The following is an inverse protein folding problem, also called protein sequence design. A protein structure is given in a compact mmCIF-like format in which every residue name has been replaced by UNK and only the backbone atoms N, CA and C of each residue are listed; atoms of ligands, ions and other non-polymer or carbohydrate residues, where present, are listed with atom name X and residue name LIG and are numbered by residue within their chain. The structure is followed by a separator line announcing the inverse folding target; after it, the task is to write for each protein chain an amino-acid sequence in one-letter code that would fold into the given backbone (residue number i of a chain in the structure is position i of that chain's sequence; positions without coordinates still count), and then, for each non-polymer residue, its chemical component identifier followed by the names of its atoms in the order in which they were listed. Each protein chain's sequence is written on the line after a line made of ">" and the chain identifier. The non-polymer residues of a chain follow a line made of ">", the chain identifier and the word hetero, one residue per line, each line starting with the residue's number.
data_IF_713191811836
#
_entry.id   IF_713191811836
#
_cell.length_a   1.000
_cell.length_b   1.000
_cell.length_c   1.000
_cell.angle_alpha   90.00
_cell.angle_beta   90.00
_cell.angle_gamma   90.00
#
_symmetry.space_group_name_H-M   'P 1'
#
loop_
_entity.id
_entity.type
_entity.pdbx_description
1 polymer ?
#
# COMPACT_ATOMS: atom_id res chain seq x y z
N UNK A 1 28.36 -15.18 -38.72
CA UNK A 1 28.78 -16.46 -38.75
C UNK A 1 28.98 -16.95 -39.87
N UNK A 2 27.60 -17.21 -40.50
CA UNK A 2 27.41 -17.91 -41.71
C UNK A 2 28.17 -17.46 -43.05
N UNK A 3 28.55 -16.09 -43.22
CA UNK A 3 28.80 -15.30 -43.88
C UNK A 3 30.55 -15.28 -43.91
N UNK A 4 31.03 -15.43 -42.20
CA UNK A 4 32.51 -15.55 -42.32
C UNK A 4 32.70 -16.82 -42.54
N UNK A 5 32.64 -18.13 -42.34
CA UNK A 5 33.14 -19.05 -42.85
C UNK A 5 33.44 -18.96 -44.36
N UNK A 6 32.09 -18.71 -44.99
CA UNK A 6 32.14 -18.48 -46.32
C UNK A 6 32.89 -17.63 -47.25
N UNK A 7 33.14 -16.63 -46.23
CA UNK A 7 34.35 -15.79 -46.81
C UNK A 7 35.96 -16.48 -46.67
N UNK A 8 35.76 -17.59 -45.66
CA UNK A 8 37.47 -18.00 -44.97
C UNK A 8 37.47 -19.14 -45.65
N UNK A 9 36.30 -20.01 -46.51
CA UNK A 9 36.55 -20.88 -47.21
C UNK A 9 36.70 -20.83 -48.64
N UNK A 10 36.38 -19.21 -49.03
CA UNK A 10 36.97 -18.85 -50.15
C UNK A 10 38.01 -18.30 -50.92
N UNK A 11 39.05 -18.31 -49.58
CA UNK A 11 40.51 -17.64 -49.75
C UNK A 11 41.89 -17.92 -49.43
N UNK A 12 41.37 -19.87 -49.87
CA UNK A 12 42.47 -20.88 -50.08
C UNK A 12 41.71 -21.96 -50.93
N UNK A 13 41.42 -22.04 -51.94
CA UNK A 13 41.49 -23.14 -53.11
C UNK A 13 42.93 -23.45 -53.52
N UNK A 14 44.10 -23.56 -52.89
CA UNK A 14 45.48 -24.52 -53.13
C UNK A 14 45.72 -25.24 -52.56
N UNK A 15 45.20 -25.41 -51.21
CA UNK A 15 45.72 -26.43 -50.27
C UNK A 15 46.99 -26.37 -49.67
N UNK A 16 47.98 -25.25 -50.02
CA UNK A 16 49.20 -25.29 -49.42
C UNK A 16 49.58 -23.91 -48.01
N UNK A 17 48.44 -23.56 -47.81
CA UNK A 17 49.15 -22.39 -46.13
C UNK A 17 49.44 -23.38 -45.78
N UNK A 18 50.43 -22.29 -44.85
CA UNK A 18 50.87 -22.18 -43.31
C UNK A 18 49.60 -21.91 -42.34
N UNK A 19 49.27 -22.94 -41.56
CA UNK A 19 48.44 -22.71 -40.34
C UNK A 19 48.30 -21.58 -39.86
N UNK A 20 49.31 -20.67 -39.85
CA UNK A 20 49.75 -19.64 -38.92
C UNK A 20 48.92 -18.18 -39.38
N UNK A 21 49.01 -18.13 -40.83
CA UNK A 21 48.41 -17.31 -41.98
C UNK A 21 46.73 -17.24 -41.82
N UNK A 22 46.34 -18.37 -41.87
CA UNK A 22 44.58 -18.76 -41.37
C UNK A 22 44.37 -18.19 -40.18
N UNK A 23 45.31 -18.54 -39.13
CA UNK A 23 44.99 -18.00 -37.45
C UNK A 23 44.72 -16.57 -37.41
N UNK A 24 45.84 -16.11 -38.13
CA UNK A 24 46.31 -14.80 -37.72
C UNK A 24 45.09 -13.76 -39.07
N UNK A 25 44.54 -14.73 -40.20
CA UNK A 25 43.56 -13.98 -41.21
C UNK A 25 41.76 -13.71 -40.34
N UNK A 26 42.01 -15.09 -39.66
CA UNK A 26 40.76 -15.20 -38.67
C UNK A 26 40.56 -14.48 -37.69
N UNK A 27 41.79 -14.29 -37.28
CA UNK A 27 41.45 -13.20 -35.53
C UNK A 27 41.24 -11.91 -36.17
N UNK A 28 41.81 -10.92 -37.30
CA UNK A 28 41.71 -9.77 -37.49
C UNK A 28 39.86 -9.73 -38.20
N UNK A 29 39.77 -11.23 -39.07
CA UNK A 29 38.43 -10.77 -39.56
C UNK A 29 37.34 -11.29 -37.76
N UNK A 30 37.91 -11.78 -36.92
CA UNK A 30 37.03 -11.64 -35.64
C UNK A 30 37.22 -10.11 -35.43
N UNK A 31 38.21 -9.71 -34.92
CA UNK A 31 38.75 -8.09 -34.51
C UNK A 31 37.55 -7.69 -35.29
N UNK A 32 37.66 -7.02 -36.81
CA UNK A 32 37.15 -6.33 -37.91
C UNK A 32 35.27 -6.97 -37.80
N UNK A 33 35.21 -7.52 -37.25
CA UNK A 33 33.75 -7.80 -37.14
C UNK A 33 33.20 -7.31 -35.71
N UNK A 34 34.03 -7.54 -34.67
CA UNK A 34 33.64 -7.08 -33.50
C UNK A 34 33.89 -5.79 -33.41
N UNK A 35 34.65 -4.88 -34.01
CA UNK A 35 34.94 -2.92 -34.56
C UNK A 35 33.83 -3.14 -35.20
N UNK A 36 32.94 -3.19 -36.23
CA UNK A 36 31.94 -3.39 -37.32
C UNK A 36 30.59 -2.92 -35.86
N UNK A 37 30.40 -4.52 -35.72
CA UNK A 37 29.31 -4.49 -34.64
C UNK A 37 29.42 -3.55 -33.27
N UNK A 38 30.35 -3.18 -32.62
CA UNK A 38 30.54 -1.96 -31.48
C UNK A 38 30.07 -0.58 -32.76
N UNK A 39 30.86 -0.63 -33.67
CA UNK A 39 30.21 0.81 -34.16
C UNK A 39 29.13 0.95 -34.78
N UNK A 40 27.98 -0.32 -35.13
CA UNK A 40 26.95 -0.01 -35.43
C UNK A 40 25.96 -0.07 -33.93
N UNK A 41 26.15 -0.76 -33.29
CA UNK A 41 25.73 -0.38 -31.74
C UNK A 41 25.77 0.93 -31.52
N UNK A 42 26.76 2.35 -31.54
CA UNK A 42 26.88 3.43 -31.25
C UNK A 42 26.49 3.87 -32.00
N UNK A 43 26.32 3.96 -33.04
CA UNK A 43 25.37 4.52 -33.99
C UNK A 43 24.01 4.12 -33.91
N UNK A 44 23.38 3.36 -33.79
CA UNK A 44 22.39 2.68 -33.22
C UNK A 44 21.55 3.49 -31.93
N UNK A 45 22.45 3.59 -30.96
CA UNK A 45 22.08 3.95 -30.12
C UNK A 45 22.23 5.09 -30.03
N UNK A 46 22.59 6.22 -30.65
CA UNK A 46 23.08 7.57 -30.85
C UNK A 46 21.70 8.09 -31.57
N UNK A 47 21.44 7.56 -33.26
CA UNK A 47 19.74 7.35 -33.45
C UNK A 47 18.78 7.45 -32.59
N UNK A 48 18.84 6.46 -31.76
CA UNK A 48 17.28 6.66 -30.59
C UNK A 48 17.63 7.24 -29.68
N UNK A 49 18.75 8.03 -29.23
CA UNK A 49 18.81 8.74 -28.79
C UNK A 49 18.09 10.00 -29.21
N UNK A 50 18.79 10.78 -30.01
CA UNK A 50 18.18 11.77 -31.20
C UNK A 50 16.79 11.50 -31.29
N UNK A 51 15.99 10.44 -32.15
CA UNK A 51 14.88 10.12 -32.34
C UNK A 51 14.09 10.73 -30.65
N UNK A 52 14.46 10.11 -29.70
CA UNK A 52 13.78 10.14 -28.22
C UNK A 52 13.79 11.39 -27.91
N UNK A 53 14.69 12.42 -27.87
CA UNK A 53 14.59 14.15 -27.80
C UNK A 53 13.59 14.40 -28.38
N UNK A 54 13.36 14.09 -29.95
CA UNK A 54 12.15 14.66 -30.58
C UNK A 54 10.83 14.14 -30.77
N UNK A 55 10.87 12.97 -29.73
CA UNK A 55 9.56 12.69 -29.75
C UNK A 55 8.90 13.33 -28.34
N UNK A 56 10.06 14.12 -27.43
CA UNK A 56 9.98 14.65 -26.09
C UNK A 56 9.10 13.38 -25.10
N UNK A 57 9.58 12.17 -25.29
CA UNK A 57 8.79 11.51 -24.18
C UNK A 57 9.93 11.07 -23.20
N UNK A 58 9.73 11.51 -21.98
CA UNK A 58 11.05 11.43 -20.54
C UNK A 58 11.36 9.51 -20.67
N UNK A 59 10.34 9.13 -20.89
CA UNK A 59 11.00 7.79 -20.31
C UNK A 59 11.40 7.42 -21.62
N UNK A 60 11.65 7.35 -22.99
CA UNK A 60 12.27 6.73 -23.82
C UNK A 60 13.77 7.47 -24.12
N UNK A 61 13.58 8.81 -23.43
CA UNK A 61 15.10 9.62 -23.66
C UNK A 61 15.65 9.12 -22.48
N UNK A 62 15.69 8.99 -21.62
CA UNK A 62 16.08 7.62 -20.65
C UNK A 62 16.49 6.96 -20.80
N UNK A 63 15.61 5.51 -21.23
CA UNK A 63 15.55 4.48 -21.65
C UNK A 63 17.41 4.49 -23.15
N UNK A 64 16.92 5.52 -23.56
CA UNK A 64 17.93 6.02 -24.54
C UNK A 64 19.09 6.23 -24.71
N UNK A 65 19.05 7.08 -23.04
CA UNK A 65 20.78 7.36 -22.26
C UNK A 65 21.14 6.15 -22.06
N UNK A 66 20.54 5.18 -21.42
CA UNK A 66 21.02 3.72 -20.86
C UNK A 66 21.50 3.09 -22.05
N UNK A 67 20.98 2.79 -23.34
CA UNK A 67 21.36 2.50 -24.33
C UNK A 67 23.41 3.04 -25.11
N UNK A 68 23.27 4.35 -24.67
CA UNK A 68 24.39 5.32 -25.28
C UNK A 68 25.05 4.71 -24.44
N UNK A 69 24.75 4.44 -23.46
CA UNK A 69 25.86 4.39 -22.14
C UNK A 69 26.39 2.94 -22.37
N UNK A 70 25.51 2.07 -21.87
CA UNK A 70 25.65 0.69 -22.46
C UNK A 70 26.54 0.29 -23.60
N UNK A 71 26.37 1.15 -24.98
CA UNK A 71 27.06 0.71 -26.17
C UNK A 71 28.89 1.40 -26.37
N UNK A 72 29.10 2.10 -25.20
CA UNK A 72 30.51 3.05 -24.96
C UNK A 72 30.29 3.97 -25.90
N UNK A 73 29.52 4.81 -26.38
CA UNK A 73 29.57 5.77 -27.25
C UNK A 73 29.64 6.79 -26.39
N UNK A 74 30.18 8.21 -26.55
CA UNK A 74 30.46 8.92 -25.69
C UNK A 74 29.08 9.90 -25.67
N UNK A 75 29.32 9.63 -23.89
CA UNK A 75 27.83 10.18 -23.17
C UNK A 75 28.17 11.44 -22.75
N UNK A 76 29.20 12.13 -23.02
CA UNK A 76 28.97 13.94 -22.85
C UNK A 76 27.92 14.76 -22.85
N UNK A 77 26.83 14.25 -23.73
CA UNK A 77 25.09 15.14 -23.92
C UNK A 77 24.54 14.32 -22.76
N UNK A 78 24.58 12.74 -22.57
CA UNK A 78 24.17 12.13 -21.33
C UNK A 78 23.13 12.68 -20.18
N UNK A 79 24.34 13.65 -19.52
CA UNK A 79 23.46 14.61 -18.52
C UNK A 79 22.63 15.52 -18.79
N UNK A 80 22.68 15.97 -19.94
CA UNK A 80 21.88 17.11 -20.24
C UNK A 80 20.37 16.56 -20.47
N UNK A 81 20.47 15.36 -21.59
CA UNK A 81 19.00 14.62 -22.05
C UNK A 81 18.19 14.12 -20.77
N UNK A 82 19.21 13.52 -19.74
CA UNK A 82 18.43 12.86 -18.33
C UNK A 82 17.70 14.59 -17.59
N UNK A 83 18.53 15.48 -17.75
CA UNK A 83 17.86 16.87 -17.12
C UNK A 83 16.42 17.09 -18.23
N UNK A 84 16.75 16.94 -19.10
CA UNK A 84 15.77 17.21 -19.82
C UNK A 84 14.32 16.60 -19.47
N UNK A 85 14.34 15.30 -19.51
CA UNK A 85 13.29 14.13 -19.40
C UNK A 85 12.87 14.27 -17.66
N UNK A 86 13.80 14.65 -16.62
CA UNK A 86 13.29 15.04 -15.50
C UNK A 86 12.42 16.35 -15.16
N UNK A 87 12.58 17.68 -16.29
CA UNK A 87 11.81 18.36 -16.45
C UNK A 87 10.10 18.38 -17.20
N UNK A 88 10.62 17.61 -18.31
CA UNK A 88 9.64 16.84 -18.65
C UNK A 88 8.57 16.05 -17.83
N UNK A 89 9.21 15.42 -16.99
CA UNK A 89 8.29 14.48 -16.01
C UNK A 89 7.70 15.13 -15.00
N UNK A 90 8.52 16.48 -14.78
CA UNK A 90 8.01 17.38 -13.74
C UNK A 90 6.47 17.71 -14.27
N UNK A 91 7.17 18.29 -15.36
CA UNK A 91 5.77 18.98 -16.24
C UNK A 91 4.62 18.11 -16.39
N UNK A 92 4.60 17.36 -16.83
CA UNK A 92 3.48 16.11 -16.79
C UNK A 92 2.99 16.15 -15.66
N UNK A 93 3.71 16.32 -14.25
CA UNK A 93 2.76 16.00 -13.50
C UNK A 93 2.12 17.19 -12.48
N UNK A 94 2.17 18.48 -12.84
CA UNK A 94 1.79 19.57 -12.63
C UNK A 94 0.36 19.96 -12.73
N UNK A 95 -0.61 20.08 -11.68
CA UNK A 95 -1.74 20.61 -12.47
C UNK A 95 -1.96 22.09 -12.00
N UNK A 96 -1.05 22.83 -11.62
CA UNK A 96 -1.29 24.55 -11.13
C UNK A 96 -0.58 25.11 -12.32
N UNK A 97 -1.75 25.89 -13.19
CA UNK A 97 -1.20 26.95 -14.32
C UNK A 97 0.09 27.50 -14.00
N UNK A 98 0.11 28.24 -12.77
CA UNK A 98 1.68 29.09 -12.49
C UNK A 98 2.59 28.08 -12.46
N UNK A 99 2.74 27.31 -11.94
CA UNK A 99 4.35 26.28 -11.83
C UNK A 99 4.05 25.56 -13.30
N UNK A 100 3.23 25.33 -13.73
CA UNK A 100 3.81 24.97 -15.42
C UNK A 100 4.32 25.95 -16.28
N UNK A 101 3.72 26.90 -16.42
CA UNK A 101 4.34 28.24 -16.71
C UNK A 101 5.89 28.44 -16.61
N UNK A 102 6.13 28.29 -15.27
CA UNK A 102 7.53 28.15 -14.75
C UNK A 102 8.35 27.41 -14.90
N UNK A 103 7.79 26.38 -15.08
CA UNK A 103 8.51 25.06 -15.51
C UNK A 103 8.30 24.71 -16.77
N UNK A 104 7.91 25.89 -17.58
CA UNK A 104 7.84 25.31 -19.20
C UNK A 104 9.31 26.93 -19.68
N UNK A 105 9.38 28.12 -18.55
CA UNK A 105 10.38 28.83 -18.80
C UNK A 105 11.77 27.89 -18.25
N UNK A 106 11.78 26.93 -17.01
CA UNK A 106 12.99 26.12 -16.60
C UNK A 106 13.27 25.19 -17.79
N UNK A 107 12.16 24.64 -18.59
CA UNK A 107 12.63 23.49 -19.89
C UNK A 107 12.99 24.23 -21.18
N UNK A 108 12.60 25.28 -21.44
CA UNK A 108 13.26 26.47 -22.57
C UNK A 108 14.90 26.42 -22.49
N UNK A 109 15.07 27.20 -20.91
CA UNK A 109 16.09 26.60 -20.50
C UNK A 109 17.28 25.87 -19.98
N UNK A 110 16.77 24.67 -19.93
CA UNK A 110 17.61 23.56 -20.22
C UNK A 110 17.99 22.64 -21.77
N UNK A 111 17.33 23.69 -22.47
CA UNK A 111 17.45 23.04 -23.79
C UNK A 111 16.40 22.31 -24.64
N UNK A 112 15.28 22.14 -23.68
CA UNK A 112 14.17 21.66 -24.44
C UNK A 112 13.52 22.27 -25.46
N UNK A 113 12.97 21.57 -26.62
CA UNK A 113 12.45 22.02 -27.86
C UNK A 113 11.27 23.22 -27.58
N UNK A 114 10.74 23.86 -27.74
CA UNK A 114 9.97 25.17 -27.93
C UNK A 114 8.40 24.46 -28.19
N UNK A 115 8.47 23.76 -29.12
CA UNK A 115 7.40 22.85 -29.36
C UNK A 115 6.59 21.89 -28.83
N UNK A 116 7.50 20.82 -28.30
CA UNK A 116 7.13 20.30 -26.70
C UNK A 116 6.61 21.11 -25.53
N UNK A 117 7.39 22.13 -25.29
CA UNK A 117 7.36 23.30 -24.58
C UNK A 117 5.42 23.81 -24.46
N UNK A 118 5.30 24.12 -25.53
CA UNK A 118 3.83 24.99 -26.36
C UNK A 118 2.84 23.96 -25.84
N UNK A 119 2.92 22.85 -25.95
CA UNK A 119 1.55 21.61 -25.55
C UNK A 119 1.55 22.31 -24.04
N UNK A 120 2.25 22.21 -23.03
CA UNK A 120 2.00 22.32 -21.71
C UNK A 120 1.56 23.58 -21.49
N UNK A 121 2.23 24.88 -22.54
CA UNK A 121 1.43 26.08 -22.05
C UNK A 121 -0.31 26.43 -22.40
N UNK A 122 -0.23 25.39 -23.48
CA UNK A 122 -1.81 25.31 -23.93
C UNK A 122 -2.60 24.19 -22.79
N UNK A 123 -1.71 23.52 -22.06
CA UNK A 123 -2.60 22.32 -20.71
C UNK A 123 -2.75 23.94 -20.09
N UNK A 124 -1.82 24.29 -19.62
CA UNK A 124 -1.99 25.65 -18.65
C UNK A 124 -2.76 26.44 -19.12
N UNK A 125 -3.18 27.41 -19.98
CA UNK A 125 -4.08 28.00 -20.51
C UNK A 125 -5.69 27.15 -20.44
N UNK A 126 -5.74 26.16 -20.73
CA UNK A 126 -6.80 25.02 -20.57
C UNK A 126 -7.38 25.22 -18.43
N UNK A 127 -6.53 24.99 -18.54
CA UNK A 127 -6.17 24.62 -16.77
C UNK A 127 -7.35 25.80 -16.28
N UNK A 128 -6.46 27.09 -16.49
CA UNK A 128 -7.07 28.50 -16.54
C UNK A 128 -8.38 29.22 -16.88
N UNK A 129 -9.05 28.73 -17.87
CA UNK A 129 -9.97 28.98 -18.33
C UNK A 129 -11.14 28.19 -17.27
N UNK A 130 -11.20 27.02 -17.32
CA UNK A 130 -11.65 26.03 -16.55
C UNK A 130 -11.84 26.32 -15.08
N UNK A 131 -10.92 27.00 -14.27
CA UNK A 131 -10.99 27.14 -12.88
C UNK A 131 -11.29 28.67 -12.89
N UNK A 132 -11.55 29.48 -14.13
CA UNK A 132 -12.48 31.20 -14.19
C UNK A 132 -13.69 30.29 -14.55
N UNK A 133 -14.31 29.68 -15.27
CA UNK A 133 -15.71 28.94 -15.17
C UNK A 133 -16.02 28.25 -13.92
N UNK A 134 -15.51 27.74 -13.40
CA UNK A 134 -15.83 27.07 -12.02
C UNK A 134 -15.78 28.27 -10.92
N UNK A 135 -14.90 29.30 -10.75
CA UNK A 135 -14.92 30.36 -10.07
C UNK A 135 -16.28 31.39 -10.21
N UNK A 136 -16.79 31.28 -11.49
CA UNK A 136 -18.24 32.35 -11.98
C UNK A 136 -18.81 31.37 -11.46
N UNK A 137 -18.84 29.77 -11.77
CA UNK A 137 -20.11 29.32 -11.60
C UNK A 137 -20.64 29.06 -10.40
N UNK A 138 -19.66 28.97 -9.15
CA UNK A 138 -19.66 29.07 -7.56
C UNK A 138 -19.72 30.61 -7.28
N UNK A 139 -19.71 31.68 -7.45
CA UNK A 139 -20.25 32.70 -7.29
C UNK A 139 -21.88 33.19 -7.90
N UNK A 140 -21.94 31.89 -8.96
CA UNK A 140 -23.77 31.92 -9.41
C UNK A 140 -24.25 31.26 -8.76
N UNK A 141 -24.01 30.68 -7.54
CA UNK A 141 -24.57 30.01 -6.47
C UNK A 141 -25.46 28.55 -7.44
N UNK A 142 -25.55 28.34 -8.99
CA UNK A 142 -26.31 27.71 -9.51
C UNK A 142 -25.70 25.97 -9.69
N UNK A 143 -25.96 25.29 -8.60
CA UNK A 143 -25.14 23.83 -8.67
C UNK A 143 -24.85 23.08 -9.77
N UNK A 144 -25.39 23.29 -10.61
CA UNK A 144 -26.37 22.39 -12.27
C UNK A 144 -24.85 23.20 -12.34
N UNK A 145 -24.43 24.45 -12.52
CA UNK A 145 -23.71 24.92 -13.18
C UNK A 145 -22.34 24.85 -12.83
N UNK A 146 -22.18 24.55 -11.50
CA UNK A 146 -20.86 24.45 -10.95
C UNK A 146 -20.81 22.92 -10.81
N UNK A 147 -21.40 21.85 -10.88
CA UNK A 147 -21.06 20.64 -11.41
C UNK A 147 -20.60 20.32 -12.51
N UNK A 148 -21.11 21.28 -14.05
CA UNK A 148 -20.60 21.18 -15.29
C UNK A 148 -19.56 21.78 -15.61
N UNK A 149 -18.68 22.74 -14.77
CA UNK A 149 -17.47 23.24 -14.39
C UNK A 149 -16.68 22.53 -13.93
N UNK A 150 -17.20 21.70 -12.96
CA UNK A 150 -16.56 20.78 -11.79
C UNK A 150 -15.25 19.60 -12.74
N UNK A 151 -16.77 19.14 -13.70
CA UNK A 151 -16.22 18.31 -15.05
C UNK A 151 -15.33 19.06 -16.03
N UNK A 152 -15.47 20.44 -16.76
CA UNK A 152 -14.35 20.87 -17.23
C UNK A 152 -13.49 21.00 -16.88
N UNK A 153 -13.02 21.74 -15.21
CA UNK A 153 -11.70 21.64 -14.53
C UNK A 153 -11.30 20.00 -14.60
N UNK A 154 -12.09 18.97 -14.29
CA UNK A 154 -10.98 18.12 -14.27
C UNK A 154 -10.35 17.34 -15.13
N UNK A 155 -11.70 17.64 -16.68
CA UNK A 155 -11.37 17.07 -18.21
C UNK A 155 -9.67 18.39 -18.68
N UNK A 156 -9.51 19.04 -17.48
CA UNK A 156 -8.68 20.23 -17.93
C UNK A 156 -7.14 19.43 -17.55
N UNK A 157 -7.92 18.70 -16.40
CA UNK A 157 -6.24 18.30 -15.23
C UNK A 157 -6.42 19.37 -14.37
N UNK A 158 -7.55 20.02 -14.18
CA UNK A 158 -7.27 21.30 -12.78
C UNK A 158 -6.93 20.18 -11.52
N UNK A 159 -6.72 20.65 -10.26
CA UNK A 159 -6.47 20.16 -8.97
C UNK A 159 -7.69 19.53 -8.48
N UNK A 160 -7.47 18.23 -8.50
CA UNK A 160 -8.55 17.35 -7.44
C UNK A 160 -9.40 17.97 -6.43
N UNK A 161 -8.45 18.66 -5.30
CA UNK A 161 -9.00 19.24 -4.37
C UNK A 161 -10.15 20.60 -4.17
N UNK A 162 -9.58 21.35 -5.16
CA UNK A 162 -10.57 22.12 -5.61
C UNK A 162 -11.94 21.88 -5.89
N UNK A 163 -11.73 21.10 -7.23
CA UNK A 163 -13.27 21.01 -7.50
C UNK A 163 -13.81 19.70 -6.84
N UNK A 164 -12.90 19.10 -5.83
CA UNK A 164 -14.07 18.50 -4.99
C UNK A 164 -15.39 18.96 -3.97
N UNK A 165 -13.87 20.61 -3.28
CA UNK A 165 -14.16 21.61 -2.31
C UNK A 165 -15.78 21.79 -3.04
N UNK A 166 -15.65 22.61 -4.72
CA UNK A 166 -16.81 22.89 -5.21
C UNK A 166 -17.99 21.95 -5.81
N UNK A 167 -17.74 20.70 -6.03
CA UNK A 167 -18.72 19.94 -5.61
C UNK A 167 -19.13 19.48 -4.30
N UNK A 168 -18.82 19.72 -3.39
CA UNK A 168 -19.20 19.28 -2.35
C UNK A 168 -20.34 20.50 -1.94
N UNK A 169 -19.95 22.20 -2.19
CA UNK A 169 -20.85 23.05 -2.03
C UNK A 169 -21.71 23.12 -2.87
N UNK A 170 -21.62 22.61 -4.00
CA UNK A 170 -23.15 22.29 -5.06
C UNK A 170 -23.90 21.48 -4.63
N UNK A 171 -23.43 19.91 -4.32
CA UNK A 171 -24.70 18.79 -3.51
C UNK A 171 -25.53 19.94 -2.46
N UNK A 172 -24.21 20.39 -1.51
CA UNK A 172 -25.19 21.39 -0.16
C UNK A 172 -26.33 21.90 -1.13
N UNK A 173 -25.83 22.97 -1.94
CA UNK A 173 -27.09 23.97 -2.71
C UNK A 173 -27.99 23.05 -2.93
N UNK A 174 -28.00 21.96 -3.47
CA UNK A 174 -28.96 21.10 -3.94
C UNK A 174 -29.96 20.23 -3.03
N UNK A 175 -29.16 20.33 -2.11
CA UNK A 175 -29.75 19.29 -0.83
C UNK A 175 -30.63 20.50 0.28
N UNK A 176 -30.33 21.96 0.01
CA UNK A 176 -31.16 22.72 0.18
C UNK A 176 -32.54 22.81 0.11
N UNK A 177 -31.82 23.10 -1.99
CA UNK A 177 -32.82 23.60 -2.54
C UNK A 177 -34.38 22.09 -2.60
N UNK A 178 -33.34 20.51 -2.41
CA UNK A 178 -34.54 20.18 -2.28
C UNK A 178 -35.59 20.18 -1.45
N UNK A 179 -34.85 20.33 0.25
CA UNK A 179 -35.39 20.23 1.53
C UNK A 179 -36.64 21.80 1.14
N UNK A 180 -35.98 22.88 0.88
CA UNK A 180 -37.20 24.26 0.61
C UNK A 180 -38.23 23.61 -0.20
N UNK A 181 -38.23 22.81 -1.36
CA UNK A 181 -39.06 22.58 -2.12
C UNK A 181 -40.05 21.34 -1.28
N UNK A 182 -39.60 20.62 -0.83
CA UNK A 182 -40.39 19.70 0.57
C UNK A 182 -41.49 20.49 0.99
N UNK A 183 -40.50 21.49 1.69
CA UNK A 183 -41.41 22.63 3.13
C UNK A 183 -42.21 23.58 2.11
N UNK A 184 -41.82 24.03 1.19
CA UNK A 184 -42.97 24.44 0.28
C UNK A 184 -44.13 23.97 -0.55
N UNK A 185 -44.26 22.82 -0.97
CA UNK A 185 -45.16 21.49 -1.11
C UNK A 185 -45.93 21.36 0.20
N UNK A 186 -45.00 20.81 1.29
CA UNK A 186 -45.87 20.92 2.52
C UNK A 186 -46.72 22.20 2.81
N UNK A 187 -45.48 23.38 2.93
CA UNK A 187 -46.75 24.43 3.18
C UNK A 187 -48.28 24.75 1.95
N UNK A 188 -47.73 24.34 1.03
CA UNK A 188 -49.45 24.11 -0.02
C UNK A 188 -50.49 23.54 0.39
N UNK A 189 -49.95 22.10 0.58
CA UNK A 189 -50.65 20.51 1.41
C UNK A 189 -51.53 21.40 2.83
N UNK A 190 -50.33 21.89 3.62
CA UNK A 190 -51.23 22.53 5.09
C UNK A 190 -52.23 23.57 4.61
N UNK A 191 -52.12 24.28 4.13
CA UNK A 191 -53.05 25.40 3.47
C UNK A 191 -54.19 24.54 3.05
N UNK A 192 -53.96 24.14 2.50
CA UNK A 192 -55.33 22.81 1.36
C UNK A 192 -56.04 22.47 2.27
N UNK A 193 -55.40 22.01 3.45
CA UNK A 193 -55.97 20.76 4.71
C UNK A 193 -56.62 21.75 5.73
N UNK A 194 -55.67 23.18 5.63
CA UNK A 194 -56.91 24.12 6.85
C UNK A 194 -58.29 24.68 6.13
N UNK A 195 -58.08 24.50 4.47
CA UNK A 195 -59.11 25.12 4.27
C UNK A 195 -60.20 24.28 4.39
N UNK A 196 -60.24 23.01 4.38
CA UNK A 196 -61.49 21.94 4.69
C UNK A 196 -61.82 20.98 5.49
N UNK A 197 -61.00 21.07 6.75
CA UNK A 197 -61.39 20.52 8.07
C UNK A 197 -62.58 21.68 9.27
N UNK A 198 -62.82 21.47 9.52
CA UNK A 198 -63.90 21.55 10.92
C UNK A 198 -63.02 21.49 12.37
N UNK A 199 -63.41 22.05 12.97
CA UNK A 199 -62.42 21.92 14.57
C UNK A 199 -62.43 20.81 15.05
N UNK A 200 -63.16 19.35 14.88
CA UNK A 200 -63.11 18.01 15.23
C UNK A 200 -62.12 17.13 15.18
N UNK A 201 -61.53 17.55 13.82
CA UNK A 201 -60.41 16.66 13.18
C UNK A 201 -59.08 17.18 13.40
N UNK A 202 -58.53 18.19 14.26
CA UNK A 202 -57.53 18.29 14.88
C UNK A 202 -56.05 17.32 15.27
N UNK A 203 -56.53 16.17 15.59
CA UNK A 203 -55.73 15.56 16.41
C UNK A 203 -54.89 14.61 15.03
N UNK A 204 -55.91 14.18 13.98
CA UNK A 204 -54.96 13.35 13.04
C UNK A 204 -53.97 14.57 12.23
N UNK A 205 -54.54 15.85 12.06
CA UNK A 205 -53.01 17.11 11.65
C UNK A 205 -52.33 16.81 12.14
N UNK A 206 -52.46 16.60 13.52
CA UNK A 206 -50.87 16.82 14.03
C UNK A 206 -49.95 15.56 14.29
N UNK A 207 -50.84 15.07 13.94
CA UNK A 207 -50.13 13.66 14.27
C UNK A 207 -49.19 13.24 12.15
N UNK A 208 -49.95 13.91 11.76
CA UNK A 208 -49.19 13.72 10.13
C UNK A 208 -48.35 15.00 10.05
N UNK A 209 -48.15 15.90 11.18
CA UNK A 209 -47.30 16.84 10.81
C UNK A 209 -46.09 16.62 12.00
N UNK A 210 -46.55 15.69 12.70
CA UNK A 210 -44.72 15.47 13.35
C UNK A 210 -44.39 14.24 12.90
N UNK A 211 -45.28 13.63 11.83
CA UNK A 211 -44.76 12.27 11.36
C UNK A 211 -43.57 12.87 9.92
N UNK A 212 -44.23 13.61 9.14
CA UNK A 212 -43.88 14.61 8.47
C UNK A 212 -42.32 15.45 8.42
N UNK A 213 -42.81 15.98 9.60
CA UNK A 213 -41.40 16.96 10.18
C UNK A 213 -40.45 16.39 11.09
N UNK A 214 -40.94 14.70 11.39
CA UNK A 214 -39.50 13.82 11.82
C UNK A 214 -39.06 13.33 10.68
N UNK A 215 -39.38 13.03 9.57
CA UNK A 215 -39.19 12.52 8.02
C UNK A 215 -38.01 13.52 7.71
N UNK A 216 -38.33 14.72 7.78
CA UNK A 216 -37.50 15.79 7.32
C UNK A 216 -36.14 16.30 8.41
N UNK A 217 -36.47 15.91 9.27
CA UNK A 217 -35.80 15.66 10.45
C UNK A 217 -34.41 14.61 10.38
N UNK A 218 -34.86 13.51 9.49
CA UNK A 218 -33.80 12.66 9.32
C UNK A 218 -33.34 12.72 7.86
N UNK A 219 -34.49 13.93 6.57
CA UNK A 219 -33.78 14.04 5.88
C UNK A 219 -32.86 15.32 5.65
N UNK A 220 -32.66 16.16 6.66
CA UNK A 220 -32.70 17.34 6.94
C UNK A 220 -30.75 16.74 7.06
N UNK A 221 -29.96 16.77 6.61
CA UNK A 221 -28.90 16.50 6.38
C UNK A 221 -27.71 17.19 6.86
N UNK A 222 -27.60 16.75 8.49
CA UNK A 222 -26.58 17.74 9.24
C UNK A 222 -25.45 17.21 8.92
N UNK A 223 -25.43 18.32 8.21
CA UNK A 223 -23.47 18.36 8.02
C UNK A 223 -22.77 18.31 8.51
N UNK A 224 -22.30 16.77 9.06
CA UNK A 224 -21.15 16.83 9.85
C UNK A 224 -19.83 17.05 9.72
N UNK A 225 -18.69 17.55 10.25
CA UNK A 225 -17.30 18.38 9.98
C UNK A 225 -16.58 16.98 10.36
N UNK A 226 -15.88 16.63 9.32
CA UNK A 226 -15.00 15.25 9.37
C UNK A 226 -13.74 15.71 10.36
N UNK A 227 -13.86 14.75 11.32
CA UNK A 227 -13.31 14.94 12.73
C UNK A 227 -11.26 15.04 11.93
N UNK A 228 -10.97 14.28 11.15
CA UNK A 228 -9.68 14.69 10.95
C UNK A 228 -9.23 16.58 9.86
N UNK A 229 -10.04 16.35 9.25
CA UNK A 229 -10.10 18.10 8.30
C UNK A 229 -10.85 19.11 8.37
N UNK A 230 -11.84 18.74 9.11
CA UNK A 230 -13.06 19.25 9.46
C UNK A 230 -13.71 20.37 8.41
N UNK A 231 -13.21 19.91 7.33
CA UNK A 231 -14.54 19.95 6.16
C UNK A 231 -15.81 19.47 6.73
N UNK A 232 -16.96 19.98 5.95
CA UNK A 232 -18.28 19.40 6.24
C UNK A 232 -18.41 18.02 5.23
N UNK A 233 -19.24 17.40 5.80
CA UNK A 233 -19.57 16.30 5.20
C UNK A 233 -21.11 15.98 5.06
N UNK A 234 -21.97 15.33 4.48
CA UNK A 234 -23.06 15.21 4.03
C UNK A 234 -23.35 13.89 5.08
N UNK A 235 -24.63 14.17 5.95
CA UNK A 235 -24.52 13.01 6.75
C UNK A 235 -25.37 11.74 6.24
N UNK A 236 -24.60 10.36 5.83
CA UNK A 236 -24.90 9.26 4.67
C UNK A 236 -24.01 9.14 3.90
N UNK A 237 -23.26 9.95 3.52
CA UNK A 237 -22.32 10.40 2.81
C UNK A 237 -20.54 10.41 3.18
N UNK A 238 -20.84 10.38 4.54
CA UNK A 238 -19.31 9.94 5.68
C UNK A 238 -19.84 8.77 6.17
N UNK A 239 -18.53 7.59 6.46
CA UNK A 239 -18.22 7.00 7.20
C UNK A 239 -18.59 7.10 8.41
N UNK A 240 -19.17 6.82 9.20
CA UNK A 240 -20.08 7.35 10.75
C UNK A 240 -19.31 6.01 11.62
N UNK A 241 -18.88 6.39 12.81
CA UNK A 241 -18.28 5.30 13.96
C UNK A 241 -19.66 4.60 14.37
N UNK A 242 -19.93 3.66 15.07
CA UNK A 242 -20.83 3.43 15.74
C UNK A 242 -21.46 3.69 17.18
N UNK A 243 -20.89 4.97 17.34
CA UNK A 243 -22.03 5.98 17.95
C UNK A 243 -22.17 6.92 17.89
N UNK A 244 -22.58 7.05 16.49
CA UNK A 244 -23.02 8.05 15.42
C UNK A 244 -22.75 9.45 15.75
N UNK A 245 -21.85 9.94 16.08
CA UNK A 245 -21.29 10.77 16.92
C UNK A 245 -20.22 11.40 15.87
N UNK A 246 -18.94 10.59 15.42
CA UNK A 246 -17.61 11.14 14.80
C UNK A 246 -18.20 10.57 12.91
N UNK A 247 -18.03 11.46 12.53
CA UNK A 247 -17.68 11.00 10.92
C UNK A 247 -15.97 11.41 10.36
N UNK A 248 -15.61 10.93 9.21
CA UNK A 248 -14.66 11.36 8.27
C UNK A 248 -15.25 11.48 7.10
N UNK A 249 -14.72 12.22 5.94
CA UNK A 249 -14.45 12.30 4.70
C UNK A 249 -13.99 11.00 4.64
N UNK A 250 -14.13 11.05 3.20
CA UNK A 250 -13.80 9.51 2.29
C UNK A 250 -12.92 9.53 2.17
N UNK A 251 -12.12 10.41 1.93
CA UNK A 251 -10.57 10.18 1.53
C UNK A 251 -9.79 10.16 2.85
N UNK A 252 -9.70 11.06 4.33
CA UNK A 252 -9.38 10.87 5.49
C UNK A 252 -10.08 9.76 6.13
N UNK A 253 -11.17 8.86 5.74
CA UNK A 253 -11.26 7.71 6.17
C UNK A 253 -10.52 6.48 5.40
N UNK A 254 -9.88 6.86 4.25
CA UNK A 254 -8.67 5.64 3.81
C UNK A 254 -7.51 6.46 4.24
N UNK A 255 -7.36 7.25 4.41
CA UNK A 255 -5.73 7.31 4.89
C UNK A 255 -5.67 6.82 6.20
N UNK A 256 -6.82 7.43 7.09
CA UNK A 256 -6.65 6.96 7.97
C UNK A 256 -6.82 5.14 8.35
N UNK A 257 -7.62 4.53 7.38
CA UNK A 257 -7.35 3.15 7.37
C UNK A 257 -6.60 2.44 6.64
N UNK A 258 -5.66 2.89 5.96
CA UNK A 258 -4.05 2.64 5.28
C UNK A 258 -3.56 2.89 6.62
N UNK A 259 -2.98 4.33 7.40
CA UNK A 259 -2.55 4.27 8.75
C UNK A 259 -2.78 3.38 9.91
N UNK A 260 -3.84 2.62 9.98
CA UNK A 260 -3.80 1.20 10.69
C UNK A 260 -3.92 0.15 10.53
N UNK A 261 -3.55 0.00 9.51
CA UNK A 261 -2.87 -1.23 8.82
C UNK A 261 -1.78 -1.03 8.59
N UNK A 262 -1.34 -0.12 8.66
CA UNK A 262 0.36 0.07 8.97
C UNK A 262 1.01 -0.03 10.11
N UNK A 263 0.23 -0.25 11.42
CA UNK A 263 0.63 -0.36 12.46
C UNK A 263 1.03 -2.07 12.56
N UNK A 264 2.06 -2.10 13.76
CA UNK A 264 2.39 -3.39 13.76
C UNK A 264 1.60 -4.65 14.22
N UNK A 265 1.73 -5.76 13.74
CA UNK A 265 0.96 -6.96 13.86
C UNK A 265 0.35 -6.91 15.23
N UNK A 266 0.71 -6.55 16.44
CA UNK A 266 0.95 -6.56 17.42
C UNK A 266 -0.23 -5.69 18.19
N UNK A 267 -0.07 -4.40 17.30
CA UNK A 267 -1.46 -3.77 18.21
C UNK A 267 -2.48 -3.98 17.17
N UNK A 268 -2.59 -4.13 16.09
CA UNK A 268 -3.48 -4.56 15.19
C UNK A 268 -4.08 -5.66 15.90
N UNK A 269 -3.86 -6.76 16.73
CA UNK A 269 -4.37 -7.46 17.42
C UNK A 269 -4.86 -7.23 18.76
N UNK A 270 -4.34 -6.49 19.26
CA UNK A 270 -4.66 -5.84 20.44
C UNK A 270 -5.73 -5.41 20.81
N UNK A 271 -6.04 -4.43 19.13
CA UNK A 271 -7.70 -3.77 18.72
C UNK A 271 -8.75 -4.36 18.53
N UNK A 272 -8.62 -5.89 18.64
CA UNK A 272 -9.40 -6.63 17.94
C UNK A 272 -9.48 -7.12 16.29
N UNK A 273 -8.16 -6.17 15.44
CA UNK A 273 -8.34 -5.54 14.21
C UNK A 273 -9.64 -4.94 13.93
N UNK A 274 -10.55 -4.38 14.73
CA UNK A 274 -11.03 -3.11 14.51
C UNK A 274 -10.69 -1.66 14.00
N UNK A 275 -11.41 -1.44 12.42
CA UNK A 275 -11.47 -0.38 12.69
C UNK A 275 -11.73 0.89 13.61
N UNK A 276 -10.87 1.51 14.52
CA UNK A 276 -11.77 1.85 16.05
C UNK A 276 -11.40 3.29 15.21
N UNK A 277 -12.68 4.39 16.34
CA UNK A 277 -12.57 5.67 15.71
C UNK A 277 -11.36 6.40 15.92
N UNK A 278 -11.29 7.39 15.39
CA UNK A 278 -9.69 8.27 15.65
C UNK A 278 -9.78 8.95 16.59
N UNK A 279 -10.98 9.48 17.32
CA UNK A 279 -11.23 10.33 18.35
C UNK A 279 -11.06 9.26 20.02
N UNK A 280 -10.39 7.93 19.67
CA UNK A 280 -10.35 7.44 20.80
C UNK A 280 -9.28 7.57 22.25
N UNK A 281 -8.31 8.40 21.44
CA UNK A 281 -6.78 8.39 22.68
C UNK A 281 -5.97 9.73 21.86
N UNK A 282 -5.28 10.32 23.04
CA UNK A 282 -4.97 9.75 24.38
C UNK A 282 -4.98 10.97 25.55
N UNK A 283 -6.34 11.60 25.60
CA UNK A 283 -6.28 12.46 26.49
C UNK A 283 -7.73 12.51 26.91
N UNK A 284 -8.80 12.85 26.29
CA UNK A 284 -10.54 12.88 26.40
C UNK A 284 -11.26 11.80 26.12
N UNK A 285 -11.52 10.53 26.88
CA UNK A 285 -12.54 9.55 26.06
C UNK A 285 -14.21 9.94 25.80
N UNK A 286 -14.17 10.06 24.75
CA UNK A 286 -15.56 10.20 24.85
C UNK A 286 -15.89 8.99 23.31
N UNK A 287 -15.20 8.13 22.56
CA UNK A 287 -15.70 7.75 21.66
C UNK A 287 -15.21 6.13 21.82
N UNK A 288 -15.78 5.04 22.14
CA UNK A 288 -14.90 3.39 21.99
C UNK A 288 -15.63 3.09 20.92
N UNK A 289 -16.38 3.97 19.74
CA UNK A 289 -16.88 3.24 18.24
C UNK A 289 -15.51 3.05 17.50
N UNK A 290 -16.42 1.84 16.92
CA UNK A 290 -15.30 1.47 15.71
C UNK A 290 -16.56 1.82 13.71
N UNK A 291 -15.73 1.76 13.23
CA UNK A 291 -16.61 1.41 12.03
C UNK A 291 -17.07 0.04 11.69
N UNK A 292 -18.44 -0.20 11.33
CA UNK A 292 -19.05 -1.23 11.02
C UNK A 292 -18.23 -1.88 9.41
N UNK A 293 -18.59 -3.19 9.25
CA UNK A 293 -18.14 -3.96 8.11
C UNK A 293 -18.91 -2.99 6.95
N UNK A 294 -20.04 -2.72 6.68
CA UNK A 294 -20.96 -2.17 5.64
C UNK A 294 -20.38 -0.73 5.49
N UNK A 295 -19.70 -0.38 6.50
CA UNK A 295 -19.14 1.04 6.51
C UNK A 295 -17.65 1.43 5.58
N UNK A 296 -17.35 0.25 6.37
CA UNK A 296 -16.11 -0.29 5.75
C UNK A 296 -15.81 -0.87 4.35
N UNK A 297 -16.86 -1.56 3.76
CA UNK A 297 -17.13 -1.93 2.21
C UNK A 297 -17.85 -0.82 1.17
N UNK A 298 -18.37 -0.09 2.31
CA UNK A 298 -18.90 1.01 1.10
C UNK A 298 -17.95 1.82 0.72
N UNK A 299 -17.18 2.75 1.69
CA UNK A 299 -15.84 3.42 1.75
C UNK A 299 -14.55 3.34 1.55
N UNK A 300 -14.17 2.06 1.64
CA UNK A 300 -12.90 1.53 1.19
C UNK A 300 -12.41 1.28 -0.25
N UNK A 301 -11.51 1.51 -0.78
CA UNK A 301 -11.36 1.13 -1.89
C UNK A 301 -11.28 -0.68 -1.86
N UNK A 302 -11.71 -1.29 -2.56
CA UNK A 302 -11.95 -2.92 -2.51
C UNK A 302 -10.81 -4.08 -1.98
N UNK A 303 -9.14 -3.01 -2.58
CA UNK A 303 -7.77 -3.89 -1.93
C UNK A 303 -7.74 -3.59 -0.92
N UNK A 304 -8.27 -2.12 -0.04
CA UNK A 304 -7.86 -2.15 1.29
C UNK A 304 -8.77 -2.51 2.26
N UNK A 305 -10.12 -2.71 1.94
CA UNK A 305 -11.45 -3.66 2.54
C UNK A 305 -11.18 -4.83 2.71
N UNK A 306 -10.54 -5.55 1.34
CA UNK A 306 -9.91 -7.22 1.81
C UNK A 306 -8.62 -7.18 2.19
N UNK A 307 -7.37 -6.55 2.42
CA UNK A 307 -6.96 -6.46 3.21
C UNK A 307 -7.18 -5.92 4.88
N UNK A 308 -8.34 -5.63 4.74
CA UNK A 308 -8.62 -5.32 6.59
C UNK A 308 -9.38 -6.64 7.00
N UNK A 309 -10.33 -7.14 5.78
CA UNK A 309 -10.88 -8.68 6.44
C UNK A 309 -10.28 -9.92 6.16
N UNK A 310 -8.91 -9.58 5.33
CA UNK A 310 -7.85 -10.68 6.26
C UNK A 310 -7.52 -10.38 7.21
N UNK A 311 -6.69 -9.27 7.54
CA UNK A 311 -6.35 -9.27 9.18
C UNK A 311 -7.30 -9.72 9.84
N UNK A 312 -8.45 -9.33 9.96
CA UNK A 312 -9.33 -9.42 10.99
C UNK A 312 -10.55 -10.98 10.79
N UNK A 313 -9.83 -11.70 9.72
CA UNK A 313 -10.04 -13.07 9.73
C UNK A 313 -8.83 -14.29 10.31
N UNK A 314 -7.54 -13.49 10.25
CA UNK A 314 -6.46 -14.31 11.07
C UNK A 314 -6.43 -13.49 12.16
N UNK A 315 -6.90 -12.82 12.67
CA UNK A 315 -7.23 -12.89 14.40
C UNK A 315 -8.27 -13.42 15.11
N UNK A 316 -9.26 -13.55 14.51
CA UNK A 316 -10.60 -14.83 14.83
C UNK A 316 -9.93 -15.99 14.83
N UNK A 317 -9.50 -16.56 13.72
CA UNK A 317 -8.41 -17.46 14.08
C UNK A 317 -7.56 -17.98 15.55
N UNK A 318 -6.53 -16.89 15.35
CA UNK A 318 -5.74 -16.82 16.39
C UNK A 318 -6.67 -16.94 18.14
N UNK A 319 -7.46 -15.95 17.99
CA UNK A 319 -8.44 -16.38 19.27
C UNK A 319 -9.30 -17.84 19.48
N UNK A 320 -9.45 -18.17 17.94
CA UNK A 320 -10.35 -19.54 18.45
C UNK A 320 -9.10 -20.94 18.99
N UNK A 321 -7.92 -20.50 18.09
CA UNK A 321 -7.21 -21.52 18.44
C UNK A 321 -6.72 -21.39 19.80
N UNK A 322 -7.16 -20.25 20.22
CA UNK A 322 -6.21 -19.92 21.58
C UNK A 322 -7.27 -20.63 22.64
N UNK A 323 -8.62 -20.33 22.36
CA UNK A 323 -9.69 -20.84 23.31
C UNK A 323 -9.55 -22.40 23.02
N UNK A 324 -9.43 -23.02 22.42
CA UNK A 324 -9.22 -24.50 21.59
C UNK A 324 -7.87 -24.93 22.53
N UNK A 325 -6.72 -24.10 22.78
CA UNK A 325 -5.79 -24.23 23.30
C UNK A 325 -6.03 -24.39 25.11
N UNK A 326 -6.49 -23.22 25.54
CA UNK A 326 -7.12 -22.78 26.67
C UNK A 326 -8.00 -24.25 27.07
N UNK A 327 -8.95 -24.87 25.78
CA UNK A 327 -9.89 -25.86 26.75
C UNK A 327 -8.83 -27.47 26.82
N UNK A 328 -8.12 -27.34 25.83
CA UNK A 328 -7.27 -29.08 25.94
C UNK A 328 -6.09 -28.72 27.17
N UNK A 329 -5.74 -27.54 27.86
CA UNK A 329 -4.80 -27.39 28.77
C UNK A 329 -6.00 -27.44 30.11
N UNK A 330 -7.34 -26.94 30.12
CA UNK A 330 -8.33 -27.11 31.13
C UNK A 330 -8.38 -28.98 31.07
N UNK A 331 -8.32 -29.59 30.13
CA UNK A 331 -8.77 -30.93 29.88
C UNK A 331 -7.30 -31.94 30.52
N UNK A 332 -6.23 -31.75 30.10
CA UNK A 332 -5.36 -32.10 30.90
C UNK A 332 -5.22 -31.97 32.00
N UNK A 333 -5.16 -30.55 32.87
CA UNK A 333 -5.20 -30.30 34.24
C UNK A 333 -6.17 -30.99 34.83
N UNK A 334 -7.39 -31.68 34.39
CA UNK A 334 -8.48 -32.31 35.19
C UNK A 334 -8.03 -33.92 35.02
N UNK A 335 -7.50 -34.35 33.79
CA UNK A 335 -7.17 -35.60 33.78
C UNK A 335 -5.69 -36.41 34.92
N UNK A 336 -4.80 -35.52 35.36
CA UNK A 336 -4.07 -34.92 35.91
C UNK A 336 -4.31 -35.01 37.52
N UNK A 337 -5.85 -34.41 37.76
CA UNK A 337 -6.38 -34.81 39.28
C UNK A 337 -6.52 -36.05 38.96
N UNK A 338 -7.55 -36.32 37.83
CA UNK A 338 -7.96 -37.49 38.24
C UNK A 338 -7.12 -39.09 38.54
N UNK A 339 -6.13 -38.80 37.82
CA UNK A 339 -4.83 -39.85 37.77
C UNK A 339 -4.17 -39.66 38.33
N UNK A 340 -3.09 -39.28 39.68
CA UNK A 340 -2.07 -38.79 40.26
C UNK A 340 -1.13 -39.82 39.96
N UNK A 341 -0.04 -39.84 39.18
CA UNK A 341 0.69 -40.72 38.97
C UNK A 341 1.20 -41.05 38.01
N UNK A 342 0.33 -40.45 36.66
CA UNK A 342 0.09 -40.28 35.19
C UNK A 342 1.55 -39.35 34.86
N UNK A 343 2.26 -40.20 34.45
CA UNK A 343 3.72 -38.75 33.80
C UNK A 343 2.83 -37.69 32.83
N UNK A 344 3.69 -36.88 32.79
CA UNK A 344 3.64 -35.81 32.03
C UNK A 344 3.75 -36.34 30.44
N UNK A 345 4.60 -37.10 30.45
CA UNK A 345 4.44 -37.91 29.13
C UNK A 345 3.93 -39.00 29.13
N UNK A 346 3.14 -39.07 29.30
CA UNK A 346 2.45 -40.47 29.16
C UNK A 346 1.08 -39.46 28.73
N UNK A 347 0.76 -38.46 29.40
CA UNK A 347 -0.38 -37.48 28.47
C UNK A 347 0.18 -37.14 27.49
N UNK A 348 1.42 -36.65 27.07
CA UNK A 348 2.14 -36.24 25.87
C UNK A 348 2.09 -36.97 25.03
N UNK A 349 2.06 -38.05 25.05
CA UNK A 349 1.89 -39.23 24.09
C UNK A 349 0.74 -39.65 23.99
N UNK A 350 -0.20 -39.37 24.90
CA UNK A 350 -1.70 -39.74 24.34
C UNK A 350 -2.13 -38.51 23.20
N UNK A 351 -1.88 -37.27 23.95
CA UNK A 351 -2.20 -36.32 22.87
C UNK A 351 -1.54 -36.29 21.21
N UNK A 352 -0.14 -36.70 21.67
CA UNK A 352 0.36 -37.48 20.34
C UNK A 352 -0.15 -38.31 19.28
N UNK A 353 -0.46 -39.19 19.92
CA UNK A 353 -1.54 -40.53 19.28
C UNK A 353 -2.75 -39.86 18.81
N UNK A 354 -3.45 -39.01 19.79
CA UNK A 354 -4.55 -38.33 19.27
C UNK A 354 -4.45 -37.38 18.02
N UNK A 355 -3.28 -36.34 17.61
CA UNK A 355 -3.28 -35.79 16.97
C UNK A 355 -1.86 -36.41 16.00
N UNK A 356 -2.20 -37.25 15.04
CA UNK A 356 -0.78 -37.62 14.38
C UNK A 356 -0.39 -36.57 13.33
N UNK A 357 0.62 -36.23 12.94
CA UNK A 357 0.90 -35.27 11.89
C UNK A 357 1.06 -33.47 12.27
N UNK A 358 0.87 -33.70 14.02
CA UNK A 358 0.58 -32.25 14.78
C UNK A 358 2.28 -31.69 14.48
N UNK A 359 1.92 -30.52 14.36
CA UNK A 359 3.61 -29.67 13.99
C UNK A 359 3.75 -28.82 15.09
N UNK A 360 4.46 -28.05 15.51
CA UNK A 360 4.56 -26.78 16.32
C UNK A 360 5.69 -25.41 15.74
N UNK A 361 5.33 -24.69 15.99
CA UNK A 361 6.24 -23.37 15.89
C UNK A 361 7.48 -23.32 16.22
N UNK A 362 8.32 -23.64 15.34
CA UNK A 362 9.90 -23.53 15.85
C UNK A 362 10.31 -21.90 16.33
N UNK A 363 9.76 -21.41 16.51
CA UNK A 363 10.37 -20.18 16.90
C UNK A 363 9.52 -19.79 18.35
N UNK A 364 8.02 -20.24 18.28
CA UNK A 364 7.77 -19.96 19.56
C UNK A 364 6.89 -20.76 19.94
N UNK A 365 7.00 -21.99 19.84
CA UNK A 365 6.79 -23.49 20.91
C UNK A 365 5.56 -23.49 20.22
N UNK A 366 4.53 -22.90 19.90
CA UNK A 366 3.02 -22.82 19.66
C UNK A 366 2.60 -24.09 18.84
N UNK A 367 1.57 -25.12 19.74
CA UNK A 367 1.24 -25.77 18.91
C UNK A 367 0.32 -26.74 19.75
N UNK A 368 -0.55 -28.00 19.76
CA UNK A 368 -0.33 -28.56 18.29
C UNK A 368 -0.83 -27.37 17.03
N UNK A 369 -0.12 -27.38 15.83
CA UNK A 369 -0.56 -27.39 14.29
C UNK A 369 -0.70 -27.67 13.39
N UNK A 370 -1.51 -28.00 12.31
CA UNK A 370 -2.19 -29.34 11.74
C UNK A 370 -2.01 -28.40 10.28
N UNK A 371 -1.05 -28.93 9.81
CA UNK A 371 -0.90 -28.69 8.08
C UNK A 371 -1.12 -29.82 7.44
N UNK A 372 -1.65 -29.18 6.57
CA UNK A 372 -2.81 -30.73 6.01
C UNK A 372 -2.46 -31.14 4.27
N UNK A 373 -1.78 -32.28 4.76
CA UNK A 373 -1.43 -32.70 3.89
C UNK A 373 0.13 -32.04 2.51
N UNK A 374 0.60 -30.87 2.87
CA UNK A 374 1.54 -30.38 2.10
C UNK A 374 2.75 -30.36 2.54
N UNK A 375 3.97 -30.75 2.05
CA UNK A 375 5.27 -30.74 2.03
C UNK A 375 5.62 -29.19 2.38
N UNK A 376 5.35 -28.95 1.31
CA UNK A 376 5.94 -27.58 0.60
C UNK A 376 4.44 -26.36 0.89
N UNK A 377 4.74 -25.96 2.46
CA UNK A 377 3.42 -25.31 2.85
C UNK A 377 3.84 -23.63 2.20
N UNK A 378 5.09 -23.26 1.08
CA UNK A 378 4.83 -22.30 0.26
C UNK A 378 3.92 -22.14 -1.05
N UNK A 379 3.60 -23.53 -1.65
CA UNK A 379 2.81 -23.66 -2.64
C UNK A 379 1.22 -23.11 -2.11
N UNK A 380 0.86 -22.96 -1.33
CA UNK A 380 -0.72 -22.08 -0.83
C UNK A 380 -0.60 -21.24 0.30
N UNK A 381 0.66 -21.04 0.70
CA UNK A 381 0.41 -19.46 1.45
C UNK A 381 0.32 -18.30 0.73
N UNK A 382 -0.43 -17.50 1.21
CA UNK A 382 -0.96 -16.37 0.70
C UNK A 382 -1.69 -16.74 -0.69
N UNK A 383 -2.11 -17.85 -1.20
CA UNK A 383 -3.16 -18.12 -1.87
C UNK A 383 -4.33 -17.72 -1.72
N UNK A 384 -5.40 -16.54 -2.44
CA UNK A 384 -6.35 -16.54 -2.10
C UNK A 384 -7.35 -17.28 -2.68
N UNK A 385 -8.23 -18.13 -1.92
CA UNK A 385 -9.37 -19.15 -2.35
C UNK A 385 -10.36 -17.98 -2.35
N UNK A 386 -11.46 -17.82 -3.00
CA UNK A 386 -12.81 -16.78 -3.10
C UNK A 386 -12.03 -15.42 -2.58
N UNK A 387 -12.74 -15.25 -0.91
CA UNK A 387 -12.36 -13.93 -0.28
C UNK A 387 -11.49 -14.24 0.54
N UNK A 388 -11.40 -15.76 0.83
CA UNK A 388 -10.29 -16.01 1.68
C UNK A 388 -8.25 -16.17 1.92
N UNK A 389 -7.70 -15.56 2.58
CA UNK A 389 -5.96 -16.25 1.93
C UNK A 389 -5.81 -16.77 3.07
N UNK A 390 -5.42 -18.17 2.48
CA UNK A 390 -4.21 -19.07 2.89
C UNK A 390 -3.65 -18.76 3.94
N UNK A 391 -3.29 -19.19 4.90
CA UNK A 391 -1.95 -18.52 5.85
C UNK A 391 -1.16 -19.47 6.66
N UNK A 392 0.05 -20.15 6.08
CA UNK A 392 0.21 -21.34 6.76
C UNK A 392 1.42 -20.75 7.90
N UNK A 393 1.14 -19.07 8.14
CA UNK A 393 2.15 -18.75 9.68
C UNK A 393 1.32 -19.34 10.79
N UNK A 394 2.46 -19.31 11.49
CA UNK A 394 1.77 -19.40 12.99
C UNK A 394 1.06 -18.42 13.81
N UNK A 395 -0.12 -19.00 14.09
CA UNK A 395 -1.35 -17.84 14.53
C UNK A 395 -0.69 -17.09 15.72
N UNK A 396 0.25 -17.53 16.47
CA UNK A 396 0.38 -17.22 17.63
C UNK A 396 1.65 -15.66 16.96
N UNK A 397 2.82 -16.29 16.63
CA UNK A 397 3.69 -15.08 16.81
C UNK A 397 3.83 -14.86 15.09
N UNK A 398 3.44 -15.51 14.23
CA UNK A 398 3.20 -14.89 12.45
C UNK A 398 4.30 -15.56 12.29
N UNK A 399 5.21 -16.39 12.78
CA UNK A 399 6.79 -17.22 11.68
C UNK A 399 6.34 -17.93 10.60
N UNK A 400 6.75 -17.94 9.84
CA UNK A 400 6.15 -18.85 8.74
C UNK A 400 7.77 -19.38 8.05
N UNK A 401 7.51 -20.89 8.10
CA UNK A 401 8.68 -21.55 7.20
C UNK A 401 7.91 -22.61 6.10
N UNK A 402 8.85 -21.97 4.64
CA UNK A 402 8.20 -22.50 3.19
C UNK A 402 8.22 -24.03 3.48
N UNK A 403 8.87 -24.60 4.15
CA UNK A 403 9.31 -25.99 4.27
C UNK A 403 8.71 -26.66 5.99
N UNK A 404 7.63 -28.00 5.64
CA UNK A 404 7.54 -28.68 6.61
C UNK A 404 8.10 -28.62 7.45
N UNK A 405 9.83 -29.26 7.48
CA UNK A 405 10.93 -29.25 8.05
C UNK A 405 11.24 -28.20 9.21
N UNK A 406 10.82 -27.03 8.62
CA UNK A 406 11.22 -25.99 9.72
C UNK A 406 10.18 -25.70 10.84
N UNK A 407 9.23 -26.62 10.88
CA UNK A 407 7.82 -26.46 11.68
C UNK A 407 8.53 -28.17 12.40
N UNK A 408 9.04 -28.56 13.91
CA UNK A 408 9.26 -29.60 14.19
C UNK A 408 7.90 -30.19 14.84
N UNK A 409 7.88 -31.35 14.55
CA UNK A 409 6.86 -32.40 14.94
C UNK A 409 6.56 -32.06 16.68
N UNK A 410 5.23 -32.00 16.96
CA UNK A 410 4.73 -31.38 18.37
C UNK A 410 5.31 -32.50 19.51
N UNK A 411 5.48 -31.41 20.60
CA UNK A 411 6.41 -32.25 21.31
C UNK A 411 4.96 -32.81 22.62
N UNK A 412 3.84 -32.53 22.04
CA UNK A 412 2.87 -32.89 22.94
C UNK A 412 2.42 -32.51 24.33
N UNK A 413 3.21 -31.36 24.29
CA UNK A 413 3.18 -29.98 25.27
C UNK A 413 2.17 -29.01 24.88
N UNK A 414 0.90 -28.48 25.43
CA UNK A 414 0.32 -27.85 24.59
C UNK A 414 0.84 -26.14 25.59
N UNK A 415 1.53 -25.20 24.66
CA UNK A 415 1.91 -24.02 25.50
C UNK A 415 0.95 -22.86 25.38
N UNK A 416 0.80 -21.89 26.47
CA UNK A 416 -0.10 -20.83 26.71
C UNK A 416 0.84 -19.78 26.03
N UNK A 417 0.12 -18.86 25.52
CA UNK A 417 0.55 -17.91 24.60
C UNK A 417 1.34 -16.84 25.56
N UNK A 418 1.50 -16.85 26.40
CA UNK A 418 2.06 -15.83 27.55
C UNK A 418 3.60 -16.68 27.77
N UNK A 419 3.32 -18.05 27.98
CA UNK A 419 4.37 -18.90 28.00
C UNK A 419 5.21 -18.95 27.01
N UNK A 420 4.64 -19.44 26.18
CA UNK A 420 5.50 -19.05 24.14
C UNK A 420 6.36 -17.72 24.38
N UNK A 421 6.32 -16.60 24.65
CA UNK A 421 6.31 -15.49 24.66
C UNK A 421 7.70 -15.47 25.93
N UNK A 422 7.40 -15.97 26.93
CA UNK A 422 8.09 -15.90 28.01
C UNK A 422 9.35 -16.99 27.58
N UNK A 423 9.51 -18.07 27.32
CA UNK A 423 10.77 -18.78 26.35
C UNK A 423 11.21 -18.24 25.31
N UNK A 424 11.03 -17.30 24.46
CA UNK A 424 11.76 -16.40 22.98
C UNK A 424 12.18 -15.54 24.28
N UNK A 425 11.78 -14.61 25.28
CA UNK A 425 12.66 -13.92 26.09
C UNK A 425 13.41 -14.79 26.70
N UNK A 426 13.27 -15.65 26.94
CA UNK A 426 14.85 -16.37 28.18
C UNK A 426 15.96 -17.17 26.63
N UNK A 427 15.44 -17.34 25.61
CA UNK A 427 16.16 -18.15 24.26
C UNK A 427 17.01 -16.88 23.89
N UNK A 428 16.42 -15.56 23.37
CA UNK A 428 16.78 -14.73 22.82
C UNK A 428 18.11 -13.60 23.96
N UNK A 429 17.75 -13.76 25.31
CA UNK A 429 18.93 -13.59 26.19
C UNK A 429 20.01 -14.14 26.35
N UNK A 430 19.69 -15.67 26.01
CA UNK A 430 20.75 -16.57 26.31
C UNK A 430 21.63 -16.68 24.78
N UNK A 431 21.20 -16.20 23.79
CA UNK A 431 21.83 -16.53 22.10
C UNK A 431 22.86 -14.53 22.54
N UNK A 432 22.01 -13.55 22.75
CA UNK A 432 22.78 -12.44 22.91
C UNK A 432 23.62 -12.47 24.15
N UNK A 433 23.77 -13.11 25.07
CA UNK A 433 24.28 -13.16 26.26
C UNK A 433 25.72 -13.87 25.70
N UNK A 434 25.69 -15.08 24.89
CA UNK A 434 26.92 -15.75 23.67
C UNK A 434 27.44 -14.76 23.27
N UNK A 435 26.76 -13.98 22.28
CA UNK A 435 27.35 -13.25 21.28
C UNK A 435 28.25 -12.04 22.20
N UNK A 436 27.59 -11.37 23.27
CA UNK A 436 28.19 -10.82 23.85
C UNK A 436 29.79 -10.88 24.25
N UNK A 437 29.81 -12.10 24.78
CA UNK A 437 31.12 -13.26 25.13
C UNK A 437 32.17 -13.12 24.45
N UNK A 438 31.72 -13.52 23.07
CA UNK A 438 33.01 -13.64 22.04
C UNK A 438 33.04 -12.59 21.52
N UNK A 439 32.45 -11.28 22.27
CA UNK A 439 33.04 -9.92 20.67
C UNK A 439 34.02 -9.24 22.15
N UNK A 440 33.21 -9.54 23.34
CA UNK A 440 34.46 -8.78 24.73
C UNK A 440 35.63 -9.37 24.54
N UNK A 441 35.80 -10.63 24.24
CA UNK A 441 37.24 -11.82 24.52
C UNK A 441 37.76 -11.24 23.10
N UNK A 442 37.17 -10.88 21.88
CA UNK A 442 38.17 -10.42 20.68
C UNK A 442 38.46 -9.17 20.61
N UNK A 443 37.92 -8.28 21.39
CA UNK A 443 38.43 -6.92 21.65
C UNK A 443 39.42 -6.85 22.63
N UNK A 444 39.64 -7.30 23.94
CA UNK A 444 40.41 -7.72 24.94
C UNK A 444 41.79 -8.06 24.33
N UNK A 445 41.78 -9.37 23.31
CA UNK A 445 42.70 -9.87 22.53
C UNK A 445 43.43 -8.83 21.81
N UNK A 446 42.71 -8.20 20.89
CA UNK A 446 43.17 -6.76 20.00
C UNK A 446 44.04 -5.76 20.47
N UNK A 447 43.05 -5.39 21.99
CA UNK A 447 44.26 -4.18 22.83
C UNK A 447 45.38 -5.20 23.34
N UNK A 448 45.30 -6.30 23.55
CA UNK A 448 46.51 -6.48 23.95
C UNK A 448 47.90 -6.86 22.76
N UNK A 449 47.42 -7.41 21.73
CA UNK A 449 48.53 -6.99 20.49
C UNK A 449 48.43 -5.67 20.14
N UNK A 450 47.89 -4.84 20.16
CA UNK A 450 48.32 -3.65 20.03
C UNK A 450 49.22 -2.68 21.22
N UNK A 451 49.26 -3.44 22.21
CA UNK A 451 49.92 -2.87 23.75
C UNK A 451 51.40 -3.84 23.46
N UNK A 452 51.28 -5.19 22.47
CA UNK A 452 52.90 -5.56 22.33
C UNK A 452 53.29 -4.87 21.57
N UNK A 453 52.60 -4.67 20.47
CA UNK A 453 53.17 -3.75 19.04
C UNK A 453 53.83 -2.90 19.74
N UNK A 454 52.74 -1.58 20.24
CA UNK A 454 53.80 -0.44 20.82
C UNK A 454 54.75 -0.68 22.25
N UNK A 455 55.10 -1.53 22.28
CA UNK A 455 55.99 -1.66 23.46
C UNK A 455 57.11 -1.73 22.40
N UNK A 456 56.84 -2.91 21.67
CA UNK A 456 58.19 -2.99 20.34
C UNK A 456 58.93 -2.13 19.81
N UNK A 457 58.24 -1.42 19.33
CA UNK A 457 58.34 -0.26 18.96
C UNK A 457 58.78 0.55 19.86
N UNK A 458 58.46 0.59 20.50
CA UNK A 458 59.41 1.51 22.00
C UNK A 458 60.54 0.94 22.15
N UNK A 459 60.86 0.17 22.05
CA UNK A 459 62.39 -0.41 22.48
C UNK A 459 63.24 -0.49 20.66
N UNK A 460 62.71 0.01 19.72
CA UNK A 460 63.44 -0.05 18.46
C UNK A 460 63.88 0.89 18.24
N UNK A 461 63.34 2.30 18.78
CA UNK A 461 63.55 3.84 18.90
C UNK A 461 64.50 3.85 20.03
#
# INVERSE_FOLDING_TARGET
>A
MSAVCRAVAALDPSGSADPLRALLTLALAIGLWFCLHRWHKIRDAKTKLAAAVDTGNPDEMLRACDEVEASGADATGVPAVRRMASVLRRLATLCEPGEIVKACDDAEAAGVNEHHVQAFRQKACKIRGALRRLAAAEDSGDAVEMHEACDEAEASGAAAARVHAVRLKANIIRAEDEVNFQLMAMRFSLKDLQANFAAEDSLHLLTLLAATLTALQSKLIVACKCVSCHEAVLAGQAPVCSQGTHSLCPSCFEKYARAEQDQPETVIRQRGALLECPCRAPADACCKGSFSEQTMAKYLPSELFDTHMGLQRQQIRAEEHAKANQMLNKLAAEWERQVPGLSQELLANQLKAALPGAHQCGRCGFGPVLHDRCDNLSTHHNESSGRTRISNACPSCGHFSGNISGWPRWDGRVRHLAQARSAEVQAYTDTKAAASSSDSRSRAEQIRRDYELAVRLSRAA
#
